data_IF_808014981443
#
_entry.id   IF_808014981443
#
_cell.length_a   1.000
_cell.length_b   1.000
_cell.length_c   1.000
_cell.angle_alpha   90.00
_cell.angle_beta   90.00
_cell.angle_gamma   90.00
#
_symmetry.space_group_name_H-M   'P 1'
#
loop_
_entity.id
_entity.type
_entity.pdbx_description
1 polymer ?
#
# COMPACT_ATOMS: atom_id res chain seq x y z
N UNK A 1 26.21 36.29 21.93
CA UNK A 1 25.21 36.24 21.22
C UNK A 1 25.14 34.58 20.90
N UNK A 2 24.32 33.59 21.37
CA UNK A 2 23.74 32.67 21.14
C UNK A 2 23.21 32.25 19.86
N UNK A 3 23.64 31.88 19.06
CA UNK A 3 22.56 31.49 17.67
C UNK A 3 21.71 30.70 17.86
N UNK A 4 20.51 30.74 17.08
CA UNK A 4 19.30 29.85 17.91
C UNK A 4 19.63 28.26 17.73
N UNK A 5 19.01 27.72 18.23
CA UNK A 5 19.49 26.13 18.40
C UNK A 5 18.30 25.84 16.76
N UNK A 6 19.28 25.55 15.90
CA UNK A 6 18.71 25.34 14.51
C UNK A 6 18.91 23.63 15.09
N UNK A 7 17.91 22.97 15.46
CA UNK A 7 17.89 21.36 15.62
C UNK A 7 17.89 20.68 14.15
N UNK A 8 19.33 20.60 13.76
CA UNK A 8 19.81 19.86 12.14
C UNK A 8 18.82 18.41 12.45
N UNK A 9 17.54 19.25 11.88
CA UNK A 9 16.44 17.37 11.49
C UNK A 9 17.18 16.74 10.31
N UNK A 10 17.59 15.96 10.38
CA UNK A 10 18.12 15.14 9.20
C UNK A 10 17.02 14.85 8.50
N UNK A 11 16.92 15.12 7.00
CA UNK A 11 16.17 14.77 5.97
C UNK A 11 14.82 13.96 6.40
N UNK A 12 15.91 12.49 7.14
CA UNK A 12 14.60 11.38 7.26
C UNK A 12 13.83 11.37 8.71
N UNK A 13 14.43 12.65 9.48
CA UNK A 13 13.64 13.19 10.78
C UNK A 13 12.21 13.94 10.35
N UNK A 14 12.98 14.76 9.55
CA UNK A 14 11.52 15.88 8.86
C UNK A 14 10.31 14.81 8.04
N UNK A 15 10.93 13.71 7.43
CA UNK A 15 9.96 13.02 6.73
C UNK A 15 8.94 12.04 7.92
N UNK A 16 9.78 12.05 8.71
CA UNK A 16 9.21 10.70 9.68
C UNK A 16 8.15 11.70 10.93
N UNK A 17 8.62 12.90 10.70
CA UNK A 17 7.44 13.67 11.92
C UNK A 17 6.67 13.88 10.78
N UNK A 18 6.33 14.36 9.69
CA UNK A 18 5.51 14.47 8.64
C UNK A 18 4.62 13.22 8.45
N UNK A 19 5.03 11.88 8.43
CA UNK A 19 4.49 10.93 8.00
C UNK A 19 3.39 10.65 9.48
N UNK A 20 4.07 11.11 10.83
CA UNK A 20 3.73 10.78 11.76
C UNK A 20 2.43 11.70 12.52
N UNK A 21 2.43 12.72 12.01
CA UNK A 21 1.48 13.62 11.60
C UNK A 21 0.48 13.19 10.76
N UNK A 22 0.80 12.85 9.95
CA UNK A 22 -0.63 12.31 9.41
C UNK A 22 -1.01 10.65 9.69
N UNK A 23 -0.15 10.12 10.82
CA UNK A 23 -0.74 8.28 11.04
C UNK A 23 -1.18 8.67 12.64
N UNK A 24 -1.56 9.98 13.05
CA UNK A 24 -2.12 10.58 14.64
C UNK A 24 -3.48 9.84 14.34
N UNK A 25 -4.11 8.77 14.75
CA UNK A 25 -4.99 8.06 14.67
C UNK A 25 -5.58 7.59 16.19
N UNK A 26 -6.37 8.08 16.41
CA UNK A 26 -6.79 7.47 17.88
C UNK A 26 -6.51 5.26 17.85
N UNK A 27 -6.16 5.11 18.70
CA UNK A 27 -6.30 3.52 18.96
C UNK A 27 -7.39 2.62 18.90
N UNK A 28 -7.62 2.46 17.79
CA UNK A 28 -8.85 1.08 17.25
C UNK A 28 -8.22 0.21 16.61
N UNK A 29 -8.86 -1.12 17.50
CA UNK A 29 -8.32 -2.44 17.11
C UNK A 29 -8.78 -2.89 15.43
N UNK A 30 -9.16 -1.63 14.76
CA UNK A 30 -10.04 -1.80 13.44
C UNK A 30 -9.14 -1.07 12.29
N UNK A 31 -8.56 -0.65 12.80
CA UNK A 31 -7.29 0.84 12.00
C UNK A 31 -6.48 -0.60 11.11
N UNK A 32 -6.27 -0.20 9.84
CA UNK A 32 -5.21 -1.15 9.35
C UNK A 32 -4.13 0.28 8.46
N UNK A 33 -3.11 0.48 8.59
CA UNK A 33 -2.42 0.99 8.21
C UNK A 33 -1.25 0.39 6.91
N UNK A 34 -1.48 0.21 6.09
CA UNK A 34 -0.43 0.06 4.32
C UNK A 34 0.17 0.97 3.88
N UNK A 35 1.24 0.67 3.31
CA UNK A 35 2.25 1.08 2.41
C UNK A 35 1.87 0.09 1.28
N UNK A 36 2.12 0.98 0.01
CA UNK A 36 1.95 0.19 -0.99
C UNK A 36 3.28 0.80 -2.11
N UNK A 37 3.95 -0.08 -3.04
CA UNK A 37 4.36 0.22 -4.15
C UNK A 37 3.93 0.78 -5.35
N UNK A 38 4.04 2.12 -5.87
CA UNK A 38 3.81 2.13 -6.75
C UNK A 38 4.17 3.15 -7.78
N UNK A 39 3.73 3.96 -8.60
CA UNK A 39 4.07 4.82 -9.37
C UNK A 39 3.05 6.29 -9.59
N UNK A 40 3.38 7.16 -9.22
CA UNK A 40 2.88 8.57 -9.55
C UNK A 40 2.34 9.04 -10.85
N UNK A 41 1.42 8.94 -11.69
CA UNK A 41 1.47 8.89 -13.41
C UNK A 41 0.70 10.06 -13.75
N UNK A 42 1.03 10.71 -14.94
CA UNK A 42 0.17 11.74 -15.00
C UNK A 42 -0.96 11.27 -16.08
N UNK A 43 -2.46 11.48 -15.87
CA UNK A 43 -3.10 11.03 -16.50
C UNK A 43 -3.35 11.30 -17.81
N UNK A 44 -2.96 11.89 -18.48
CA UNK A 44 -2.70 12.45 -19.81
C UNK A 44 -1.79 11.19 -20.32
N UNK A 45 -0.30 11.96 -19.87
CA UNK A 45 1.35 11.43 -20.54
C UNK A 45 0.96 9.99 -20.65
N UNK A 46 0.18 8.95 -18.93
CA UNK A 46 0.34 8.02 -18.71
C UNK A 46 1.80 7.67 -17.95
N UNK A 47 2.45 8.45 -18.08
CA UNK A 47 3.99 8.78 -17.55
C UNK A 47 4.26 9.00 -16.28
N UNK A 48 4.96 8.25 -15.73
CA UNK A 48 5.40 8.82 -14.13
C UNK A 48 5.81 10.06 -14.07
N UNK A 49 5.75 11.02 -13.52
CA UNK A 49 5.72 12.21 -12.65
C UNK A 49 7.59 12.23 -12.79
N UNK A 50 7.72 13.37 -13.46
CA UNK A 50 9.42 13.67 -13.16
C UNK A 50 9.61 15.00 -12.62
N UNK A 51 9.54 15.38 -11.39
CA UNK A 51 10.03 16.98 -11.01
C UNK A 51 11.73 17.25 -10.93
N UNK A 52 12.02 18.23 -10.90
CA UNK A 52 13.50 18.29 -10.67
C UNK A 52 13.56 18.73 -9.18
N UNK A 53 13.45 17.88 -8.48
CA UNK A 53 13.82 17.71 -6.99
C UNK A 53 14.50 16.50 -6.51
N UNK A 54 15.87 16.92 -5.63
CA UNK A 54 16.18 16.06 -4.85
C UNK A 54 15.74 15.38 -3.70
N UNK A 55 14.51 15.70 -2.92
CA UNK A 55 14.33 15.10 -2.25
C UNK A 55 12.80 14.77 -2.18
N UNK A 56 12.29 13.79 -1.60
CA UNK A 56 11.04 13.12 -1.39
C UNK A 56 9.90 14.68 -2.07
N UNK A 57 8.70 14.38 -1.53
CA UNK A 57 6.85 15.11 -1.93
C UNK A 57 5.94 14.20 -1.60
N UNK A 58 5.68 14.63 -0.01
CA UNK A 58 4.57 14.41 0.02
C UNK A 58 3.12 14.82 -0.21
N UNK A 59 2.20 14.29 -0.83
CA UNK A 59 0.92 14.54 -1.66
C UNK A 59 0.07 14.22 -0.45
N UNK A 60 -0.56 15.05 0.55
CA UNK A 60 -1.99 15.02 0.97
C UNK A 60 -3.06 14.49 0.28
N UNK A 61 -3.20 15.12 -0.87
CA UNK A 61 -3.78 14.98 -2.31
C UNK A 61 -3.46 14.86 -3.44
N UNK A 62 -3.20 14.34 -4.06
CA UNK A 62 -2.58 14.00 -5.76
C UNK A 62 -3.44 15.38 -6.34
N UNK A 63 -3.19 16.07 -7.33
CA UNK A 63 -3.33 17.09 -8.75
C UNK A 63 -4.16 16.03 -8.73
N UNK A 64 -5.08 17.03 -9.63
CA UNK A 64 -6.32 16.09 -10.33
C UNK A 64 -5.85 15.53 -11.62
N UNK A 65 -4.95 16.21 -12.04
CA UNK A 65 -3.98 15.34 -13.51
C UNK A 65 -3.55 14.35 -13.45
N UNK A 66 -2.82 13.72 -11.87
CA UNK A 66 -2.14 12.89 -11.37
C UNK A 66 -3.04 11.70 -10.85
N UNK A 67 -2.49 10.55 -10.67
CA UNK A 67 -2.39 9.68 -10.08
C UNK A 67 -1.35 8.49 -9.31
N UNK A 68 -2.05 7.79 -8.76
CA UNK A 68 -1.00 7.10 -8.06
C UNK A 68 -1.43 5.12 -8.83
N UNK A 69 -1.01 4.91 -9.64
CA UNK A 69 -0.76 3.15 -10.22
C UNK A 69 -0.37 2.77 -9.32
N UNK A 70 -1.08 1.73 -9.02
CA UNK A 70 -0.58 0.32 -8.25
C UNK A 70 0.24 -0.63 -8.79
N UNK A 71 1.07 -0.93 -8.38
CA UNK A 71 1.86 -2.33 -8.72
C UNK A 71 3.16 -2.02 -9.31
N UNK A 72 4.07 -3.09 -9.97
CA UNK A 72 5.53 -2.70 -9.56
C UNK A 72 5.89 -3.28 -11.10
N UNK A 73 7.09 -3.64 -12.20
CA UNK A 73 7.32 -4.28 -12.99
C UNK A 73 7.53 -6.04 -12.47
N UNK A 74 7.11 -6.91 -13.40
CA UNK A 74 7.55 -8.43 -12.64
C UNK A 74 8.05 -8.57 -12.46
N UNK A 75 9.70 -8.13 -13.43
CA UNK A 75 11.09 -8.54 -12.55
C UNK A 75 11.24 -7.77 -11.30
N UNK A 76 10.70 -6.71 -11.33
CA UNK A 76 11.10 -5.66 -9.83
C UNK A 76 10.52 -6.84 -8.92
N UNK A 77 9.04 -7.07 -9.18
CA UNK A 77 8.39 -7.97 -7.86
C UNK A 77 8.98 -9.34 -7.58
N UNK A 78 9.81 -9.75 -8.45
CA UNK A 78 10.24 -11.26 -8.21
C UNK A 78 11.54 -10.79 -7.08
N UNK A 79 12.12 -9.79 -7.25
CA UNK A 79 13.77 -9.17 -6.83
C UNK A 79 13.13 -8.91 -5.53
N UNK A 80 12.24 -8.06 -5.75
CA UNK A 80 12.05 -7.48 -4.18
C UNK A 80 11.24 -8.67 -3.27
N UNK A 81 10.07 -9.23 -4.02
CA UNK A 81 10.27 -10.58 -3.32
C UNK A 81 11.26 -11.32 -2.48
N UNK A 82 11.69 -11.79 -3.28
CA UNK A 82 13.29 -13.03 -3.12
C UNK A 82 13.59 -12.22 -1.89
N UNK A 83 14.37 -10.99 -1.60
CA UNK A 83 14.79 -9.89 -0.43
C UNK A 83 14.37 -10.26 0.17
N UNK A 84 12.97 -9.77 0.05
CA UNK A 84 12.22 -9.46 1.45
C UNK A 84 11.80 -10.93 2.75
N UNK A 85 11.36 -11.96 1.50
CA UNK A 85 11.08 -12.83 1.96
C UNK A 85 12.34 -14.15 2.38
N UNK A 86 13.66 -14.05 2.07
CA UNK A 86 14.67 -14.62 2.43
C UNK A 86 14.66 -15.21 4.13
N UNK A 87 14.62 -16.48 4.24
CA UNK A 87 14.46 -17.30 5.70
C UNK A 87 13.19 -16.31 6.23
N UNK A 88 12.16 -16.05 5.73
CA UNK A 88 11.03 -16.00 6.52
C UNK A 88 10.03 -17.37 6.18
N UNK A 89 9.40 -17.25 7.05
CA UNK A 89 8.21 -17.92 6.82
C UNK A 89 7.21 -17.27 5.85
N UNK A 90 6.15 -18.31 4.86
CA UNK A 90 5.68 -17.81 3.83
C UNK A 90 4.26 -18.73 4.04
N UNK A 91 3.27 -17.84 3.48
CA UNK A 91 1.83 -18.47 3.65
C UNK A 91 1.33 -18.04 2.37
N UNK A 92 1.01 -18.95 1.66
CA UNK A 92 0.18 -18.86 0.32
C UNK A 92 -1.01 -18.86 0.43
N UNK A 93 -1.69 -18.02 -0.50
CA UNK A 93 -2.91 -17.62 -0.65
C UNK A 93 -3.89 -17.47 -1.88
N UNK A 94 -4.34 -18.85 -2.09
CA UNK A 94 -5.30 -18.20 -3.48
C UNK A 94 -6.79 -17.83 -3.57
N UNK A 95 -7.04 -16.74 -3.40
CA UNK A 95 -8.65 -16.52 -3.42
C UNK A 95 -9.44 -15.47 -4.58
N UNK A 96 -10.31 -15.51 -4.61
CA UNK A 96 -11.59 -14.69 -5.44
C UNK A 96 -12.04 -13.43 -4.60
N UNK A 97 -12.13 -12.33 -4.93
CA UNK A 97 -12.56 -10.94 -4.48
C UNK A 97 -13.32 -10.91 -4.91
N UNK A 98 -14.67 -10.66 -5.14
CA UNK A 98 -15.91 -9.70 -5.16
C UNK A 98 -16.53 -7.97 -4.70
N UNK A 99 -16.32 -7.40 -5.26
CA UNK A 99 -16.41 -5.96 -4.64
C UNK A 99 -17.84 -5.48 -5.17
N UNK A 100 -18.58 -5.22 -3.75
CA UNK A 100 -19.67 -4.75 -4.30
C UNK A 100 -20.71 -3.53 -3.23
N UNK A 101 -20.73 -2.42 -3.55
CA UNK A 101 -21.37 -1.91 -2.37
C UNK A 101 -20.66 -1.30 -1.39
N UNK A 102 -18.91 -1.06 -1.32
CA UNK A 102 -17.92 -1.14 -0.85
C UNK A 102 -17.68 -2.50 0.35
N UNK A 103 -18.62 -3.31 0.01
CA UNK A 103 -18.23 -5.06 0.71
C UNK A 103 -17.47 -5.65 -0.05
N UNK A 104 -16.74 -6.63 0.56
CA UNK A 104 -15.51 -7.68 -0.28
C UNK A 104 -16.03 -8.84 0.05
N UNK A 105 -16.38 -9.70 -0.71
CA UNK A 105 -16.90 -11.49 -0.45
C UNK A 105 -15.32 -11.55 -1.11
N UNK A 106 -14.71 -12.32 0.04
CA UNK A 106 -13.31 -13.06 -0.28
C UNK A 106 -14.18 -14.42 -0.36
N UNK A 107 -13.56 -15.27 -1.41
CA UNK A 107 -13.90 -16.21 -1.47
C UNK A 107 -12.54 -17.31 -1.70
N UNK A 108 -12.34 -18.04 -0.44
CA UNK A 108 -11.07 -18.83 -0.20
C UNK A 108 -11.40 -20.30 -0.37
N UNK A 109 -10.20 -21.21 -0.14
CA UNK A 109 -10.53 -22.82 0.04
C UNK A 109 -10.86 -23.03 1.72
N UNK A 110 -10.88 -22.35 2.82
CA UNK A 110 -11.41 -21.68 4.10
C UNK A 110 -12.81 -21.68 4.49
N UNK A 111 -13.29 -20.91 3.41
CA UNK A 111 -14.54 -20.41 3.45
C UNK A 111 -14.49 -19.16 2.63
N UNK A 112 -15.96 -18.62 2.96
CA UNK A 112 -16.29 -17.20 2.67
C UNK A 112 -16.25 -15.97 3.77
N UNK A 113 -15.69 -15.22 3.39
CA UNK A 113 -15.90 -14.11 4.43
C UNK A 113 -16.14 -12.65 3.53
N UNK A 114 -17.21 -11.76 4.54
CA UNK A 114 -17.41 -10.58 3.78
C UNK A 114 -17.05 -9.52 4.82
N UNK A 115 -16.67 -8.55 4.00
CA UNK A 115 -15.74 -7.18 4.99
C UNK A 115 -16.21 -6.10 4.21
N UNK A 116 -16.51 -5.08 5.01
CA UNK A 116 -16.30 -3.57 4.34
C UNK A 116 -15.03 -2.99 5.03
N UNK A 117 -14.18 -2.34 3.71
CA UNK A 117 -13.11 -1.96 4.01
C UNK A 117 -13.32 -0.53 3.41
N UNK A 118 -13.40 0.65 4.64
CA UNK A 118 -13.52 2.33 4.48
C UNK A 118 -12.23 3.14 4.61
N UNK A 119 -11.44 3.89 3.39
CA UNK A 119 -10.45 4.04 3.57
C UNK A 119 -10.70 5.47 4.39
N UNK A 120 -9.76 6.00 5.14
CA UNK A 120 -10.50 6.51 6.31
C UNK A 120 -9.08 8.49 5.63
N UNK A 121 -7.66 7.80 5.30
CA UNK A 121 -7.32 8.59 4.75
C UNK A 121 -6.01 8.07 3.74
N UNK A 122 -5.24 8.58 2.78
CA UNK A 122 -4.21 8.16 2.24
C UNK A 122 -3.51 9.82 2.09
N UNK A 123 -1.92 9.64 2.04
CA UNK A 123 -1.40 10.45 1.01
C UNK A 123 -0.03 9.39 0.18
N UNK A 124 0.09 10.28 -0.58
CA UNK A 124 1.25 9.90 -1.75
C UNK A 124 2.68 10.42 -1.52
N UNK A 125 3.56 9.89 -1.50
CA UNK A 125 5.19 10.14 -1.87
C UNK A 125 6.07 9.69 -2.94
N UNK A 126 6.13 10.90 -3.47
CA UNK A 126 6.72 10.77 -4.58
C UNK A 126 8.44 10.60 -4.03
N UNK A 127 9.01 9.89 -4.35
CA UNK A 127 10.22 9.41 -4.74
C UNK A 127 11.06 9.68 -5.84
N UNK A 128 12.20 10.93 -5.84
CA UNK A 128 12.84 11.39 -7.43
C UNK A 128 14.30 10.31 -7.55
N UNK A 129 14.93 9.71 -6.18
CA UNK A 129 15.71 8.82 -7.03
C UNK A 129 15.58 6.86 -6.76
N UNK A 130 14.14 6.91 -7.03
CA UNK A 130 13.82 5.33 -6.54
C UNK A 130 12.75 5.18 -7.74
N UNK A 131 12.71 3.74 -8.67
CA UNK A 131 11.83 3.62 -9.75
C UNK A 131 10.30 3.70 -9.29
N UNK A 132 10.29 3.46 -8.30
CA UNK A 132 8.90 3.60 -7.79
C UNK A 132 8.46 4.48 -6.83
N UNK A 133 7.35 5.35 -6.48
CA UNK A 133 6.84 5.71 -5.24
C UNK A 133 6.26 5.17 -4.29
N UNK A 134 5.77 5.69 -3.60
CA UNK A 134 4.81 4.91 -2.11
C UNK A 134 4.07 5.83 -1.64
N UNK A 135 2.06 4.79 -1.71
CA UNK A 135 1.15 5.20 -1.03
C UNK A 135 1.15 4.95 0.39
N UNK A 136 0.36 5.34 1.13
CA UNK A 136 0.10 5.09 2.66
C UNK A 136 -1.43 5.31 2.55
N UNK A 137 -2.11 3.96 3.05
CA UNK A 137 -3.18 4.05 3.20
C UNK A 137 -3.40 4.38 4.63
N UNK A 138 -4.46 4.54 5.19
CA UNK A 138 -5.34 4.13 6.90
C UNK A 138 -6.38 4.00 6.59
N UNK A 139 -7.16 2.36 6.56
CA UNK A 139 -8.29 1.77 6.07
C UNK A 139 -8.86 1.19 7.94
N UNK A 140 -10.23 1.37 8.34
CA UNK A 140 -11.14 0.88 9.11
C UNK A 140 -11.84 -0.24 8.18
N UNK A 141 -11.48 -1.59 8.83
CA UNK A 141 -11.55 -2.97 8.89
C UNK A 141 -12.90 -3.40 9.31
N UNK A 142 -13.94 -4.06 9.14
CA UNK A 142 -14.87 -4.22 9.67
C UNK A 142 -15.50 -5.67 9.01
N UNK A 143 -16.47 -6.20 9.85
CA UNK A 143 -16.53 -7.80 9.68
C UNK A 143 -18.22 -6.83 8.56
N UNK A 144 -18.45 -7.73 7.59
CA UNK A 144 -19.64 -7.52 6.77
C UNK A 144 -20.77 -8.76 6.92
N UNK A 145 -22.03 -8.71 7.09
CA UNK A 145 -23.26 -9.81 6.29
C UNK A 145 -23.23 -10.04 5.05
N UNK A 146 -23.30 -11.67 5.08
CA UNK A 146 -23.65 -12.01 3.51
C UNK A 146 -24.95 -11.07 2.84
N UNK A 147 -25.48 -10.35 3.96
CA UNK A 147 -27.17 -10.16 3.23
C UNK A 147 -26.64 -8.61 2.93
N UNK A 148 -25.40 -8.27 2.98
CA UNK A 148 -25.37 -6.37 2.66
C UNK A 148 -24.64 -6.35 1.36
N UNK A 149 -23.93 -8.13 0.72
CA UNK A 149 -23.57 -7.79 -0.40
C UNK A 149 -24.18 -7.72 -1.54
N UNK A 150 -25.76 -8.89 -1.14
CA UNK A 150 -26.50 -9.16 -2.50
C UNK A 150 -27.77 -8.17 -3.23
N UNK A 151 -27.39 -6.88 -2.76
CA UNK A 151 -28.73 -5.77 -3.20
C UNK A 151 -27.48 -4.70 -4.44
N UNK A 152 -26.58 -4.94 -5.14
CA UNK A 152 -25.94 -4.26 -5.40
C UNK A 152 -26.10 -4.81 -6.98
N UNK A 153 -25.67 -3.09 -8.41
CA UNK A 153 -25.51 -3.60 -9.79
C UNK A 153 -23.73 -3.21 -9.65
N UNK A 154 -23.41 -4.17 -10.86
CA UNK A 154 -21.79 -3.88 -11.44
C UNK A 154 -20.56 -4.66 -10.04
N UNK A 155 -21.12 -5.96 -10.21
CA UNK A 155 -19.80 -6.05 -8.71
C UNK A 155 -18.53 -6.29 -10.39
N UNK A 156 -17.08 -5.88 -9.17
CA UNK A 156 -15.94 -6.30 -10.08
C UNK A 156 -15.28 -6.89 -9.08
N UNK A 157 -14.68 -7.84 -10.02
CA UNK A 157 -14.06 -9.41 -9.50
C UNK A 157 -12.53 -9.49 -10.01
N UNK A 158 -11.57 -9.57 -9.35
CA UNK A 158 -10.39 -10.23 -8.94
C UNK A 158 -10.34 -11.40 -8.90
N UNK A 159 -8.99 -11.99 -9.17
CA UNK A 159 -8.55 -13.38 -8.70
C UNK A 159 -6.95 -12.67 -7.96
N UNK A 160 -6.81 -12.90 -7.07
CA UNK A 160 -5.18 -13.06 -6.29
C UNK A 160 -4.37 -14.54 -5.89
N UNK A 161 -3.44 -14.29 -6.27
CA UNK A 161 -2.38 -14.85 -5.76
C UNK A 161 -1.38 -14.59 -5.03
N UNK A 162 -1.71 -14.61 -3.56
CA UNK A 162 -0.65 -13.87 -2.81
C UNK A 162 -0.07 -14.66 -1.77
N UNK A 163 1.53 -14.07 -2.02
CA UNK A 163 2.34 -14.82 -0.71
C UNK A 163 2.80 -13.84 0.73
N UNK A 164 2.56 -14.36 1.48
CA UNK A 164 2.35 -13.22 2.78
C UNK A 164 3.81 -13.93 3.55
N UNK A 165 4.46 -12.83 3.90
CA UNK A 165 5.22 -13.18 5.44
C UNK A 165 4.48 -12.23 6.30
N UNK A 166 5.52 -12.25 7.98
CA UNK A 166 5.14 -11.61 8.52
C UNK A 166 6.59 -11.16 9.21
N UNK A 167 6.92 -10.62 9.83
CA UNK A 167 7.87 -10.03 10.43
C UNK A 167 7.78 -8.90 11.60
N UNK A 168 7.51 -9.24 13.11
CA UNK A 168 7.50 -8.43 14.44
C UNK A 168 5.61 -8.07 13.53
N UNK A 169 5.71 -6.51 14.15
CA UNK A 169 4.69 -6.02 13.84
C UNK A 169 4.21 -5.80 12.46
N UNK A 170 4.96 -6.18 11.50
CA UNK A 170 4.75 -5.61 10.23
C UNK A 170 4.59 -7.37 9.26
N UNK A 171 3.37 -7.09 8.52
CA UNK A 171 3.36 -7.91 6.84
C UNK A 171 3.60 -7.58 5.68
N UNK A 172 3.92 -8.41 4.78
CA UNK A 172 4.23 -8.00 3.79
C UNK A 172 3.62 -8.96 2.85
N UNK A 173 3.14 -8.57 2.11
CA UNK A 173 2.13 -8.92 0.81
C UNK A 173 2.43 -8.72 -0.87
N UNK A 174 2.85 -9.77 -1.29
CA UNK A 174 3.50 -10.07 -2.60
C UNK A 174 2.26 -10.69 -3.34
N UNK A 175 1.48 -9.86 -4.38
CA UNK A 175 0.01 -10.31 -4.68
C UNK A 175 0.22 -10.04 -6.42
N UNK A 176 -0.20 -11.22 -6.91
CA UNK A 176 -0.57 -11.05 -8.26
C UNK A 176 -2.13 -10.82 -8.57
N UNK A 177 -2.68 -9.80 -8.92
CA UNK A 177 -4.13 -9.20 -9.21
C UNK A 177 -4.63 -9.91 -10.79
N UNK A 178 -5.07 -10.39 -10.93
CA UNK A 178 -6.16 -10.73 -12.55
C UNK A 178 -7.23 -9.87 -12.58
N UNK A 179 -7.43 -8.96 -13.36
CA UNK A 179 -9.48 -8.87 -13.68
C UNK A 179 -10.09 -9.70 -14.66
N UNK A 180 -11.05 -10.57 -13.91
CA UNK A 180 -11.57 -11.53 -14.85
C UNK A 180 -12.86 -10.81 -15.62
N UNK A 181 -11.94 -10.28 -16.50
CA UNK A 181 -12.28 -10.22 -18.27
C UNK A 181 -11.93 -10.94 -19.32
N UNK A 182 -12.69 -11.49 -20.56
CA UNK A 182 -12.35 -12.36 -21.25
C UNK A 182 -11.46 -11.70 -22.30
N UNK A 183 -11.28 -10.75 -22.49
CA UNK A 183 -10.24 -9.84 -23.28
C UNK A 183 -9.25 -9.34 -22.79
N UNK A 184 -8.03 -9.82 -22.57
CA UNK A 184 -6.54 -9.36 -21.94
C UNK A 184 -6.14 -9.37 -20.68
N UNK A 185 -5.95 -10.46 -20.15
CA UNK A 185 -5.27 -10.81 -18.85
C UNK A 185 -4.56 -9.77 -18.09
N UNK A 186 -5.11 -8.60 -18.16
CA UNK A 186 -3.89 -7.60 -17.28
C UNK A 186 -3.67 -8.17 -16.05
N UNK A 187 -2.31 -8.44 -15.65
CA UNK A 187 -1.76 -8.74 -14.79
C UNK A 187 -1.33 -7.73 -13.95
N UNK A 188 -1.60 -7.76 -12.78
CA UNK A 188 -1.03 -6.88 -11.74
C UNK A 188 0.26 -7.27 -10.32
N UNK A 189 0.78 -6.65 -10.22
CA UNK A 189 2.35 -6.94 -9.45
C UNK A 189 1.96 -6.32 -8.21
N UNK A 190 1.30 -6.69 -6.91
CA UNK A 190 1.34 -5.85 -5.82
C UNK A 190 2.38 -6.01 -4.77
N UNK A 191 3.10 -4.71 -4.55
CA UNK A 191 3.73 -5.27 -3.10
C UNK A 191 3.44 -4.31 -2.02
N UNK A 192 3.16 -4.85 -0.96
CA UNK A 192 2.13 -3.95 0.47
C UNK A 192 3.01 -3.91 1.40
N UNK A 193 3.15 -3.47 2.50
CA UNK A 193 3.73 -3.43 3.62
C UNK A 193 2.51 -3.18 4.83
N UNK A 194 2.10 -3.87 5.64
CA UNK A 194 1.01 -3.50 6.36
C UNK A 194 1.85 -3.45 8.08
N UNK A 195 0.87 -2.52 8.81
CA UNK A 195 1.38 -2.62 10.05
C UNK A 195 0.27 -3.21 11.09
N UNK A 196 0.29 -4.23 11.24
CA UNK A 196 -1.02 -4.68 12.45
C UNK A 196 -0.84 -4.17 13.79
N UNK A 197 0.23 -3.56 14.33
CA UNK A 197 -0.10 -3.01 15.86
C UNK A 197 0.55 -1.47 15.65
N UNK A 198 -0.64 -0.35 15.69
CA UNK A 198 0.22 0.89 15.45
C UNK A 198 0.96 1.78 16.69
N UNK A 199 0.60 0.97 17.96
CA UNK A 199 0.76 1.24 19.14
C UNK A 199 2.38 0.85 19.35
N UNK A 200 2.44 -0.33 19.21
CA UNK A 200 3.95 -0.89 18.68
C UNK A 200 5.06 -0.43 17.68
N UNK A 201 4.58 -0.85 16.27
CA UNK A 201 4.91 -0.48 14.88
C UNK A 201 5.67 0.62 14.54
N UNK A 202 4.77 1.86 14.78
CA UNK A 202 5.11 3.07 14.23
C UNK A 202 6.54 3.34 13.53
N UNK A 203 6.98 3.66 14.72
CA UNK A 203 8.72 3.68 14.14
C UNK A 203 9.60 2.86 13.52
N UNK A 204 9.03 2.06 13.58
CA UNK A 204 9.76 0.62 12.60
C UNK A 204 8.47 0.56 11.32
N UNK A 205 7.84 1.02 11.27
CA UNK A 205 7.21 0.96 9.49
C UNK A 205 8.07 2.41 8.98
N UNK A 206 7.77 3.25 9.49
CA UNK A 206 8.26 4.21 8.78
C UNK A 206 9.74 4.42 8.52
N UNK A 207 10.28 3.74 9.41
CA UNK A 207 12.15 3.50 9.28
C UNK A 207 11.89 2.23 7.35
N UNK A 208 11.59 1.18 7.70
CA UNK A 208 11.46 0.43 6.62
C UNK A 208 10.79 1.09 5.56
N UNK A 209 9.70 2.20 5.44
CA UNK A 209 9.23 2.46 4.08
C UNK A 209 10.21 3.12 3.40
N UNK A 210 11.04 4.08 3.78
CA UNK A 210 12.04 4.80 3.19
C UNK A 210 13.06 3.78 2.11
N UNK A 211 13.09 2.81 3.00
CA UNK A 211 13.95 1.22 2.56
C UNK A 211 13.33 0.61 1.50
N UNK A 212 11.80 0.58 1.63
CA UNK A 212 11.13 -0.34 0.92
C UNK A 212 10.93 -0.48 -0.75
N UNK A 213 11.46 1.06 -1.37
CA UNK A 213 11.87 0.87 -2.44
C UNK A 213 13.39 0.65 -3.03
N UNK A 214 13.76 -0.42 -2.90
CA UNK A 214 14.97 -1.12 -3.14
C UNK A 214 15.49 -0.82 -4.31
N UNK A 215 14.65 -0.17 -5.63
CA UNK A 215 15.07 0.26 -6.92
C UNK A 215 15.36 1.24 -7.65
N UNK A 216 16.69 1.83 -7.76
CA UNK A 216 17.12 3.18 -8.00
C UNK A 216 16.86 3.16 -9.79
N UNK A 217 16.07 4.54 -9.61
CA UNK A 217 15.98 4.81 -11.00
C UNK A 217 17.64 4.46 -11.84
#
# INVERSE_FOLDING_TARGET
MALPNVLFCTKHEFFKKLIYKHLKLPSFKEIEIEARLGRITNLITKKRINYQVEHPIVFSRLPNELCFENGVDKQDFAQIKNTIMEGQRTNNICDKVTICNKIRRIESPEGTVYEKKVRLSSFDIYLPEFKYDIRISVSKETKAEARDFFNAKNPFTRTRERVSCQSGPFSFDFTKASKGMENGDSKVFEVEMELKDPDIGLDGFVDILFNLPVIKR
#
